data_IF_598203066260
#
_entry.id   IF_598203066260
#
_cell.length_a   1.000
_cell.length_b   1.000
_cell.length_c   1.000
_cell.angle_alpha   90.00
_cell.angle_beta   90.00
_cell.angle_gamma   90.00
#
_symmetry.space_group_name_H-M   'P 1'
#
loop_
_entity.id
_entity.type
_entity.pdbx_description
1 polymer ?
#
# COMPACT_ATOMS: atom_id res chain seq x y z
N UNK A 1 48.56 -8.50 5.55
CA UNK A 1 48.42 -9.78 5.31
C UNK A 1 46.98 -10.68 7.07
N UNK A 2 47.82 -10.55 7.83
CA UNK A 2 46.95 -10.94 8.90
C UNK A 2 45.91 -10.58 9.33
N UNK A 3 45.37 -8.87 8.92
CA UNK A 3 44.77 -8.38 9.45
C UNK A 3 42.96 -8.89 8.41
N UNK A 4 43.66 -8.92 7.62
CA UNK A 4 42.38 -9.09 6.55
C UNK A 4 41.51 -11.04 6.90
N UNK A 5 42.69 -11.83 7.19
CA UNK A 5 42.31 -13.19 7.84
C UNK A 5 41.38 -12.86 9.00
N UNK A 6 41.79 -12.00 9.99
CA UNK A 6 41.21 -11.51 11.07
C UNK A 6 39.51 -11.19 10.70
N UNK A 7 39.74 -10.08 9.85
CA UNK A 7 38.37 -9.42 9.51
C UNK A 7 37.35 -10.76 8.64
N UNK A 8 37.81 -12.01 7.58
CA UNK A 8 36.80 -12.91 6.88
C UNK A 8 36.47 -13.53 8.09
N UNK A 9 37.13 -13.94 9.30
CA UNK A 9 36.92 -14.93 10.21
C UNK A 9 35.79 -14.33 11.40
N UNK A 10 35.40 -12.99 11.49
CA UNK A 10 35.26 -12.28 12.14
C UNK A 10 33.34 -12.32 11.44
N UNK A 11 33.69 -12.29 10.11
CA UNK A 11 32.54 -11.82 8.77
C UNK A 11 31.58 -13.38 9.09
N UNK A 12 32.60 -14.03 8.83
CA UNK A 12 32.21 -15.57 9.46
C UNK A 12 31.73 -16.03 10.71
N UNK A 13 31.78 -15.48 11.22
CA UNK A 13 31.12 -15.70 12.99
C UNK A 13 29.62 -15.12 12.84
N UNK A 14 29.77 -14.12 12.04
CA UNK A 14 28.23 -13.32 11.87
C UNK A 14 27.41 -13.91 10.72
N UNK A 15 26.65 -15.32 11.60
CA UNK A 15 25.74 -15.97 11.08
C UNK A 15 24.70 -15.24 9.80
N UNK A 16 24.75 -16.12 8.74
CA UNK A 16 24.30 -15.94 7.31
C UNK A 16 23.19 -15.22 8.07
N UNK A 17 22.31 -14.07 7.86
CA UNK A 17 20.85 -13.59 8.30
C UNK A 17 20.04 -13.93 7.04
N UNK A 18 20.11 -15.40 7.25
CA UNK A 18 19.28 -16.32 6.19
C UNK A 18 17.50 -15.32 6.57
N UNK A 19 17.00 -14.77 6.16
CA UNK A 19 15.67 -13.98 6.94
C UNK A 19 14.83 -15.51 6.51
N UNK A 20 14.94 -16.11 7.58
CA UNK A 20 13.43 -17.10 7.68
C UNK A 20 12.47 -16.43 8.06
N UNK A 21 11.54 -16.19 7.17
CA UNK A 21 10.53 -15.53 7.10
C UNK A 21 9.54 -15.80 8.75
N UNK A 22 9.37 -14.75 9.38
CA UNK A 22 9.08 -15.12 10.84
C UNK A 22 7.65 -15.56 11.00
N UNK A 23 7.53 -16.84 11.93
CA UNK A 23 6.70 -17.69 12.30
C UNK A 23 5.50 -16.75 12.09
N UNK A 24 3.76 -17.39 11.46
CA UNK A 24 2.85 -16.38 10.82
C UNK A 24 3.17 -15.43 9.84
N UNK A 25 3.90 -15.03 9.32
CA UNK A 25 4.27 -14.85 8.36
C UNK A 25 2.97 -14.41 7.34
N UNK A 26 2.87 -15.84 6.57
CA UNK A 26 2.34 -16.17 5.13
C UNK A 26 0.60 -15.74 5.53
N UNK A 27 -0.58 -16.05 6.85
CA UNK A 27 -1.08 -15.64 7.44
C UNK A 27 -0.92 -14.59 7.36
N UNK A 28 -0.29 -13.64 8.16
CA UNK A 28 -0.49 -12.24 7.95
C UNK A 28 -0.25 -11.56 6.87
N UNK A 29 0.72 -12.00 5.89
CA UNK A 29 0.62 -11.24 4.36
C UNK A 29 -0.63 -11.81 4.13
N UNK A 30 -1.45 -13.00 4.33
CA UNK A 30 -3.13 -13.51 3.26
C UNK A 30 -4.20 -12.39 3.87
N UNK A 31 -3.93 -11.70 4.91
CA UNK A 31 -4.08 -10.54 6.07
C UNK A 31 -4.36 -9.61 4.87
N UNK A 32 -3.01 -8.76 4.94
CA UNK A 32 -2.96 -7.85 3.75
C UNK A 32 -3.10 -7.75 2.46
N UNK A 33 -3.15 -8.62 2.06
CA UNK A 33 -3.39 -8.86 0.41
C UNK A 33 -5.28 -8.80 0.75
N UNK A 34 -6.32 -9.22 1.81
CA UNK A 34 -7.41 -8.95 1.95
C UNK A 34 -7.44 -7.49 1.97
N UNK A 35 -6.94 -6.95 2.73
CA UNK A 35 -6.96 -5.23 3.16
C UNK A 35 -6.69 -4.78 1.87
N UNK A 36 -5.73 -5.19 0.65
CA UNK A 36 -5.78 -4.27 -0.43
C UNK A 36 -6.87 -4.54 -1.69
N UNK A 37 -7.31 -5.71 -1.08
CA UNK A 37 -8.10 -5.42 -2.44
C UNK A 37 -9.86 -4.71 -1.78
N UNK A 38 -9.73 -4.85 -0.78
CA UNK A 38 -10.40 -3.79 0.35
C UNK A 38 -10.70 -2.49 0.01
N UNK A 39 -9.01 -2.01 -0.21
CA UNK A 39 -9.03 -0.69 -0.24
C UNK A 39 -9.18 -0.17 -1.67
N UNK A 40 -9.15 -1.14 -2.27
CA UNK A 40 -9.24 -0.69 -4.43
C UNK A 40 -10.40 -1.05 -4.18
N UNK A 41 -11.52 -1.65 -3.82
CA UNK A 41 -12.87 -1.97 -4.22
C UNK A 41 -13.47 -0.27 -3.08
N UNK A 42 -12.51 -0.03 -2.17
CA UNK A 42 -13.41 1.09 -1.49
C UNK A 42 -13.04 2.53 -2.44
N UNK A 43 -11.98 2.22 -2.93
CA UNK A 43 -11.33 3.72 -3.83
C UNK A 43 -12.16 3.95 -5.18
N UNK A 44 -12.65 2.47 -5.78
CA UNK A 44 -13.03 2.48 -7.34
C UNK A 44 -14.48 2.79 -6.59
N UNK A 45 -15.36 2.33 -6.02
CA UNK A 45 -16.63 2.66 -5.70
C UNK A 45 -16.91 4.08 -5.10
N UNK A 46 -15.82 4.59 -4.63
CA UNK A 46 -16.20 5.74 -4.19
C UNK A 46 -15.51 7.31 -4.66
N UNK A 47 -14.98 6.86 -6.04
CA UNK A 47 -15.10 7.63 -7.60
C UNK A 47 -16.08 7.26 -7.87
N UNK A 48 -16.82 6.07 -8.60
CA UNK A 48 -17.53 6.04 -9.24
C UNK A 48 -19.11 6.57 -8.70
N UNK A 49 -19.23 6.38 -7.33
CA UNK A 49 -20.54 7.41 -6.48
C UNK A 49 -20.20 8.74 -7.14
N UNK A 50 -19.29 9.37 -6.65
CA UNK A 50 -18.38 11.11 -6.55
C UNK A 50 -19.27 11.11 -8.11
N UNK A 51 -18.02 10.69 -9.20
CA UNK A 51 -18.11 11.03 -10.56
C UNK A 51 -20.10 10.92 -11.21
N UNK A 52 -20.61 10.08 -10.67
CA UNK A 52 -21.86 9.62 -11.05
C UNK A 52 -22.80 10.84 -10.16
N UNK A 53 -22.60 11.22 -9.17
CA UNK A 53 -22.86 12.74 -8.40
C UNK A 53 -22.90 13.41 -9.28
N UNK A 54 -21.97 13.71 -9.53
CA UNK A 54 -21.50 15.19 -10.10
C UNK A 54 -21.70 15.45 -11.79
N UNK A 55 -22.41 14.26 -12.27
CA UNK A 55 -22.75 13.98 -13.67
C UNK A 55 -23.98 14.39 -13.21
N UNK A 56 -24.57 13.95 -12.26
CA UNK A 56 -26.32 14.07 -12.28
C UNK A 56 -26.47 15.63 -11.87
N UNK A 57 -25.90 16.73 -10.51
CA UNK A 57 -25.29 17.33 -10.23
C UNK A 57 -25.18 18.42 -11.24
N UNK A 58 -24.21 18.46 -12.60
CA UNK A 58 -24.67 19.51 -13.49
C UNK A 58 -25.76 19.02 -14.77
N UNK A 59 -26.22 18.24 -14.68
CA UNK A 59 -27.36 18.37 -15.52
C UNK A 59 -28.63 18.52 -15.36
N UNK A 60 -29.33 18.59 -13.97
CA UNK A 60 -30.11 18.90 -13.39
C UNK A 60 -30.14 20.20 -12.17
N UNK A 61 -29.14 20.86 -12.05
CA UNK A 61 -29.25 22.00 -11.55
C UNK A 61 -29.30 22.21 -10.06
N UNK A 62 -28.30 20.98 -9.51
CA UNK A 62 -28.09 21.03 -8.06
C UNK A 62 -27.04 21.64 -7.55
N UNK A 63 -26.97 21.92 -5.72
CA UNK A 63 -25.77 22.65 -5.37
C UNK A 63 -24.53 21.79 -5.73
N UNK A 64 -23.55 21.92 -5.70
CA UNK A 64 -22.17 21.10 -6.24
C UNK A 64 -21.35 21.15 -5.12
N UNK A 65 -21.79 19.78 -4.19
CA UNK A 65 -21.48 19.02 -3.37
C UNK A 65 -20.36 18.42 -3.79
N UNK A 66 -20.60 17.44 -4.88
CA UNK A 66 -19.77 16.60 -5.82
C UNK A 66 -18.73 16.85 -6.14
N UNK A 67 -18.06 17.97 -5.99
CA UNK A 67 -17.04 18.18 -6.91
C UNK A 67 -15.79 17.91 -5.57
N UNK A 68 -16.14 18.32 -4.54
CA UNK A 68 -15.31 18.08 -2.92
C UNK A 68 -15.42 16.66 -2.57
N UNK A 69 -16.25 16.13 -2.92
CA UNK A 69 -16.42 13.94 -2.92
C UNK A 69 -15.49 13.29 -3.59
N UNK A 70 -15.41 14.14 -5.25
CA UNK A 70 -14.64 13.56 -6.00
C UNK A 70 -13.22 13.85 -5.61
N UNK A 71 -12.62 15.23 -4.83
CA UNK A 71 -11.48 15.49 -5.07
C UNK A 71 -11.19 14.64 -3.77
N UNK A 72 -11.91 14.22 -2.77
CA UNK A 72 -11.68 13.60 -1.52
C UNK A 72 -11.57 11.80 -2.16
N UNK A 73 -12.22 11.31 -2.65
CA UNK A 73 -12.46 9.87 -2.94
C UNK A 73 -10.83 10.12 -3.87
N UNK A 74 -9.79 10.72 -5.02
CA UNK A 74 -8.77 10.77 -5.27
C UNK A 74 -7.62 11.11 -4.63
N UNK A 75 -7.85 11.83 -3.57
CA UNK A 75 -6.89 11.92 -2.47
C UNK A 75 -6.72 10.70 -1.66
N UNK A 76 -7.97 9.90 -1.19
CA UNK A 76 -8.16 8.28 -1.07
C UNK A 76 -6.77 7.34 -1.70
N UNK A 77 -7.69 7.57 -3.20
CA UNK A 77 -6.87 6.90 -4.13
C UNK A 77 -5.07 6.67 -3.83
N UNK A 78 -4.42 8.44 -3.91
CA UNK A 78 -3.26 8.68 -4.15
C UNK A 78 -2.31 8.21 -2.78
N UNK A 79 -3.20 7.61 -1.49
CA UNK A 79 -2.74 7.28 -0.12
C UNK A 79 -2.78 6.39 -0.46
N UNK A 80 -4.13 5.29 -1.12
CA UNK A 80 -3.95 3.88 -0.88
C UNK A 80 -2.78 3.15 -2.24
N UNK A 81 -2.51 4.03 -3.02
CA UNK A 81 -1.51 4.17 -3.72
C UNK A 81 0.32 4.01 -3.32
N UNK A 82 0.57 5.02 -2.46
CA UNK A 82 2.04 5.42 -1.68
C UNK A 82 2.04 4.12 -0.43
N UNK A 83 0.62 3.74 0.09
CA UNK A 83 0.87 2.46 0.98
C UNK A 83 1.44 1.42 0.48
N UNK A 84 0.81 0.91 -0.89
CA UNK A 84 1.44 0.26 -1.84
C UNK A 84 2.69 -0.10 -1.80
N UNK A 85 3.49 1.08 -2.24
CA UNK A 85 5.08 1.61 -2.48
C UNK A 85 5.53 0.57 -1.25
N UNK A 86 4.92 1.06 -0.46
CA UNK A 86 5.58 0.87 1.34
C UNK A 86 5.31 -0.15 1.19
N UNK A 87 4.40 -1.13 1.44
CA UNK A 87 4.57 -2.52 1.93
C UNK A 87 5.33 -3.23 0.75
N UNK A 88 5.55 -2.81 -0.50
CA UNK A 88 6.85 -3.73 -1.70
C UNK A 88 8.14 -3.33 -1.14
N UNK A 89 8.40 -2.12 -0.30
CA UNK A 89 9.67 -1.83 -0.19
C UNK A 89 10.17 -2.72 1.44
N UNK A 90 9.10 -2.82 2.06
CA UNK A 90 9.24 -3.37 3.29
C UNK A 90 9.25 -5.25 3.32
N UNK A 91 8.81 -5.81 1.88
CA UNK A 91 8.34 -7.37 2.04
C UNK A 91 10.00 -7.47 0.32
N UNK A 92 10.24 -6.81 0.25
CA UNK A 92 11.74 -6.75 -1.00
C UNK A 92 12.78 -6.96 -0.36
#
# INVERSE_FOLDING_TARGET
MVIIAIHDALLAQIGDPNPEAPPISDQLLQIFRYFTWFVLLSGVTGITYAGGRFAWEKWNGGPLASPKMLAGAMAGGLIATSAGTILNAVLG
#
